data_IF_726284658291
#
_entry.id   IF_726284658291
#
_cell.length_a   1.000
_cell.length_b   1.000
_cell.length_c   1.000
_cell.angle_alpha   90.00
_cell.angle_beta   90.00
_cell.angle_gamma   90.00
#
_symmetry.space_group_name_H-M   'P 1'
#
loop_
_entity.id
_entity.type
_entity.pdbx_description
1 polymer ?
#
# COMPACT_ATOMS: atom_id res chain seq x y z
N UNK A 1 13.70 14.12 -18.20
CA UNK A 1 13.26 13.05 -17.03
C UNK A 1 14.16 11.70 -16.91
N UNK A 2 14.38 11.92 -14.93
CA UNK A 2 15.70 11.09 -14.60
C UNK A 2 15.52 9.89 -14.63
N UNK A 3 15.94 8.97 -15.27
CA UNK A 3 16.16 7.58 -15.57
C UNK A 3 16.62 6.82 -14.23
N UNK A 4 15.49 5.78 -14.06
CA UNK A 4 15.67 5.60 -12.79
C UNK A 4 17.07 4.70 -12.64
N UNK A 5 17.62 4.61 -11.62
CA UNK A 5 19.32 3.90 -11.45
C UNK A 5 19.00 2.87 -10.76
N UNK A 6 19.00 1.87 -11.41
CA UNK A 6 19.03 0.24 -11.00
C UNK A 6 20.76 -0.15 -10.67
N UNK A 7 21.81 0.50 -10.94
CA UNK A 7 23.36 0.32 -10.25
C UNK A 7 23.43 0.18 -9.31
N UNK A 8 22.66 1.31 -8.34
CA UNK A 8 22.52 1.48 -7.02
C UNK A 8 21.92 0.51 -6.13
N UNK A 9 22.65 0.25 -4.68
CA UNK A 9 21.70 -0.41 -3.55
C UNK A 9 20.03 -0.40 -3.64
N UNK A 10 19.49 1.28 -3.59
CA UNK A 10 18.40 0.89 -4.16
C UNK A 10 17.77 2.36 -4.57
N UNK A 11 17.12 1.45 -6.26
CA UNK A 11 16.50 1.79 -6.90
C UNK A 11 15.67 3.00 -7.07
N UNK A 12 16.60 4.34 -8.11
CA UNK A 12 15.56 5.38 -7.78
C UNK A 12 15.49 6.59 -8.88
N UNK A 13 14.74 7.38 -8.59
CA UNK A 13 14.89 8.65 -9.24
C UNK A 13 14.83 10.17 -8.75
N UNK A 14 15.61 10.23 -7.34
CA UNK A 14 15.51 11.35 -6.72
C UNK A 14 17.11 11.71 -6.54
N UNK A 15 17.72 10.87 -6.96
CA UNK A 15 19.28 11.33 -6.99
C UNK A 15 20.14 10.85 -5.54
N UNK A 16 19.27 9.78 -5.24
CA UNK A 16 19.63 9.34 -4.05
C UNK A 16 21.29 9.46 -3.61
N UNK A 17 22.12 8.92 -4.62
CA UNK A 17 23.59 9.03 -4.53
C UNK A 17 24.13 10.38 -4.38
N UNK A 18 23.70 11.51 -4.30
CA UNK A 18 23.84 13.00 -4.21
C UNK A 18 23.69 13.36 -3.02
N UNK A 19 23.03 12.81 -2.04
CA UNK A 19 22.72 13.37 -1.02
C UNK A 19 23.38 11.55 -0.43
N UNK A 20 24.96 11.84 0.17
CA UNK A 20 25.25 10.78 1.06
C UNK A 20 24.79 10.50 2.32
N UNK A 21 24.41 11.70 3.33
CA UNK A 21 23.61 11.19 4.21
C UNK A 21 22.36 10.42 4.53
N UNK A 22 21.55 11.04 3.80
CA UNK A 22 20.46 10.03 3.44
C UNK A 22 20.28 8.86 2.66
N UNK A 23 21.60 8.43 1.96
CA UNK A 23 21.77 7.31 1.26
C UNK A 23 22.04 6.33 2.10
N UNK A 24 23.27 6.95 3.40
CA UNK A 24 23.55 5.86 4.49
C UNK A 24 22.14 5.80 5.41
N UNK A 25 21.48 6.70 5.71
CA UNK A 25 20.70 6.33 6.55
C UNK A 25 19.69 5.58 6.08
N UNK A 26 19.06 5.66 5.07
CA UNK A 26 18.21 4.33 4.47
C UNK A 26 18.67 2.88 4.27
N UNK A 27 20.45 3.12 4.12
CA UNK A 27 21.07 2.27 3.69
C UNK A 27 21.26 1.02 5.36
N UNK A 28 21.08 1.91 6.18
CA UNK A 28 21.12 1.96 7.56
C UNK A 28 20.00 0.96 8.00
N UNK A 29 19.10 1.44 7.63
CA UNK A 29 17.58 1.12 7.76
C UNK A 29 17.03 -0.30 6.96
N UNK A 30 17.78 -0.51 6.06
CA UNK A 30 17.21 -1.66 4.97
C UNK A 30 17.37 -2.73 5.41
N UNK A 31 18.44 -3.40 6.40
CA UNK A 31 18.54 -4.57 7.13
C UNK A 31 17.48 -5.01 8.19
N UNK A 32 17.36 -3.65 8.80
CA UNK A 32 15.98 -4.08 9.61
C UNK A 32 14.71 -4.31 8.59
N UNK A 33 14.38 -3.39 7.72
CA UNK A 33 13.08 -3.55 6.74
C UNK A 33 13.24 -5.30 6.29
N UNK A 34 14.42 -5.80 5.51
CA UNK A 34 14.90 -7.08 5.35
C UNK A 34 14.46 -8.33 6.51
N UNK A 35 14.67 -7.80 7.76
CA UNK A 35 14.36 -9.08 8.95
C UNK A 35 13.10 -8.77 8.97
N UNK A 36 12.41 -7.45 9.02
CA UNK A 36 11.01 -7.36 8.83
C UNK A 36 10.24 -8.68 8.38
N UNK A 37 10.81 -8.23 6.47
CA UNK A 37 9.90 -8.61 5.45
C UNK A 37 10.35 -10.31 5.40
N UNK A 38 11.50 -11.42 6.22
CA UNK A 38 11.50 -12.20 6.73
C UNK A 38 11.14 -13.05 7.80
N UNK A 39 10.58 -12.17 8.67
CA UNK A 39 9.40 -12.47 10.10
C UNK A 39 8.28 -12.62 9.24
N UNK A 40 7.87 -11.32 8.57
CA UNK A 40 6.28 -11.27 8.79
C UNK A 40 5.89 -10.64 7.33
N UNK A 41 7.06 -11.21 6.32
CA UNK A 41 6.65 -11.17 4.65
C UNK A 41 5.58 -12.49 4.77
N UNK A 42 5.34 -12.84 3.39
CA UNK A 42 4.79 -14.09 2.84
C UNK A 42 5.28 -15.40 3.42
N UNK A 43 4.55 -16.55 4.09
CA UNK A 43 5.09 -17.64 5.46
C UNK A 43 5.80 -18.50 3.96
N UNK A 44 6.91 -19.05 4.33
CA UNK A 44 7.41 -20.59 3.48
C UNK A 44 7.76 -20.08 2.05
N UNK A 45 8.31 -19.01 1.42
CA UNK A 45 7.90 -18.37 0.43
C UNK A 45 9.34 -17.60 -0.06
N UNK A 46 10.13 -17.51 1.12
CA UNK A 46 11.70 -16.88 0.99
C UNK A 46 12.14 -16.80 -0.07
N UNK A 47 12.35 -18.30 -0.49
CA UNK A 47 13.31 -18.99 -1.37
C UNK A 47 12.13 -19.36 -2.83
N UNK A 48 11.45 -18.71 -3.42
CA UNK A 48 10.54 -18.96 -4.38
C UNK A 48 10.55 -18.13 -5.77
N UNK A 49 11.36 -18.54 -6.64
CA UNK A 49 11.10 -17.58 -8.00
C UNK A 49 9.64 -17.23 -8.59
N UNK A 50 9.53 -15.89 -7.96
CA UNK A 50 8.27 -15.08 -8.56
C UNK A 50 8.38 -14.29 -9.80
N UNK A 51 7.60 -14.79 -10.66
CA UNK A 51 7.56 -13.99 -11.25
C UNK A 51 6.71 -12.52 -10.95
N UNK A 52 7.27 -11.53 -11.01
CA UNK A 52 7.45 -10.60 -10.73
C UNK A 52 7.25 -9.08 -11.50
N UNK A 53 6.50 -8.35 -11.00
CA UNK A 53 6.47 -6.70 -12.05
C UNK A 53 7.45 -6.16 -10.82
N UNK A 54 8.48 -5.08 -11.51
CA UNK A 54 8.77 -4.28 -10.51
C UNK A 54 9.32 -2.85 -11.30
N UNK A 55 9.05 -2.16 -11.07
CA UNK A 55 9.13 -0.93 -11.71
C UNK A 55 10.56 -0.12 -12.31
N UNK A 56 10.53 0.13 -13.50
CA UNK A 56 11.89 1.01 -14.16
C UNK A 56 12.06 2.07 -14.52
N UNK A 57 10.38 2.66 -14.55
CA UNK A 57 10.64 4.13 -14.96
C UNK A 57 9.36 4.97 -14.05
N UNK A 58 8.94 6.05 -14.29
CA UNK A 58 7.92 6.66 -13.96
C UNK A 58 7.07 7.12 -14.88
N UNK A 59 7.38 6.64 -15.95
CA UNK A 59 6.92 7.17 -17.60
C UNK A 59 5.70 6.13 -17.62
N UNK A 60 4.26 6.50 -17.87
CA UNK A 60 3.20 6.10 -18.43
C UNK A 60 3.07 4.60 -19.20
N UNK A 61 4.29 5.62 -20.39
CA UNK A 61 4.27 4.58 -21.24
C UNK A 61 5.37 3.20 -21.09
N UNK A 62 5.60 3.37 -20.02
CA UNK A 62 6.81 2.04 -19.82
C UNK A 62 7.43 2.03 -18.65
N UNK A 63 6.63 1.62 -17.10
CA UNK A 63 7.24 1.87 -16.18
C UNK A 63 7.38 0.58 -15.16
N UNK A 64 7.50 -0.67 -15.99
CA UNK A 64 7.66 -1.21 -15.12
C UNK A 64 8.54 -2.75 -16.12
N UNK A 65 9.15 -3.61 -15.37
CA UNK A 65 9.73 -4.99 -16.34
C UNK A 65 8.95 -6.23 -15.39
N UNK A 66 8.88 -7.18 -15.77
CA UNK A 66 8.82 -8.28 -15.46
C UNK A 66 9.58 -9.59 -15.59
N UNK A 67 9.78 -10.35 -14.24
CA UNK A 67 10.96 -11.53 -14.87
C UNK A 67 10.57 -12.11 -13.22
N UNK A 68 11.67 -13.06 -12.75
CA UNK A 68 11.79 -14.03 -12.10
C UNK A 68 12.70 -13.50 -10.97
N UNK A 69 12.08 -13.28 -9.61
CA UNK A 69 13.17 -13.24 -8.14
C UNK A 69 12.94 -13.54 -7.13
N UNK A 70 13.40 -14.20 -6.21
CA UNK A 70 13.29 -14.44 -4.94
C UNK A 70 12.75 -12.84 -4.10
N UNK A 71 11.32 -13.03 -3.45
CA UNK A 71 11.00 -12.00 -2.76
C UNK A 71 11.92 -10.75 -2.12
N UNK A 72 12.90 -11.67 -0.95
CA UNK A 72 13.85 -10.85 -0.14
C UNK A 72 14.84 -10.54 -1.15
N UNK A 73 15.38 -10.85 -2.90
CA UNK A 73 15.90 -9.93 -3.47
C UNK A 73 15.33 -8.58 -4.31
N UNK A 74 13.71 -8.50 -4.13
CA UNK A 74 13.18 -7.75 -4.65
C UNK A 74 13.87 -6.13 -4.46
N UNK A 75 13.21 -5.65 -5.85
CA UNK A 75 14.55 -4.61 -6.08
C UNK A 75 13.50 -3.16 -5.29
N UNK A 76 13.08 -2.95 -4.49
CA UNK A 76 12.71 -1.69 -3.91
C UNK A 76 13.28 -0.60 -3.84
N UNK A 77 12.61 0.15 -4.30
CA UNK A 77 13.00 1.59 -4.88
C UNK A 77 12.06 2.53 -4.50
N UNK A 78 12.04 4.25 -4.71
CA UNK A 78 12.44 5.30 -4.37
C UNK A 78 11.79 6.26 -5.46
N UNK A 79 10.54 6.15 -5.82
CA UNK A 79 9.81 6.54 -7.33
C UNK A 79 9.23 7.79 -7.12
N UNK A 80 9.08 8.95 -7.54
CA UNK A 80 8.57 10.41 -7.41
C UNK A 80 7.87 10.43 -9.14
N UNK A 81 6.82 10.94 -9.02
CA UNK A 81 6.34 11.52 -10.23
C UNK A 81 7.37 12.40 -10.92
N UNK A 82 7.33 12.98 -11.88
CA UNK A 82 8.05 14.50 -12.36
C UNK A 82 7.82 15.29 -11.77
N UNK A 83 8.50 16.35 -11.12
CA UNK A 83 8.32 17.52 -11.04
C UNK A 83 7.89 19.07 -12.04
N UNK A 84 6.68 19.26 -11.60
CA UNK A 84 5.86 21.19 -12.48
C UNK A 84 6.52 21.30 -12.34
N UNK A 85 7.36 22.73 -13.12
CA UNK A 85 8.17 23.78 -13.29
C UNK A 85 6.84 24.66 -12.50
N UNK A 86 7.17 25.56 -11.63
CA UNK A 86 6.65 26.46 -11.27
C UNK A 86 5.07 25.65 -10.30
N UNK A 87 5.07 24.61 -10.24
CA UNK A 87 3.79 24.28 -9.50
C UNK A 87 3.00 24.98 -8.30
N UNK A 88 1.79 25.29 -8.30
CA UNK A 88 0.98 26.26 -7.17
C UNK A 88 -0.05 25.15 -6.25
N UNK A 89 0.19 25.75 -4.90
CA UNK A 89 -1.03 24.89 -4.18
C UNK A 89 -2.11 25.60 -4.57
N UNK A 90 -2.87 24.75 -4.52
CA UNK A 90 -4.62 25.35 -5.82
C UNK A 90 -5.82 25.16 -4.76
N UNK A 91 -5.26 24.85 -2.88
CA UNK A 91 -6.65 25.08 -1.90
C UNK A 91 -6.03 26.04 -0.93
N UNK A 92 -6.48 25.66 -0.13
CA UNK A 92 -6.53 26.29 1.33
C UNK A 92 -6.23 27.64 1.73
N UNK A 93 -5.18 28.01 2.81
CA UNK A 93 -4.99 29.23 2.82
C UNK A 93 -3.86 30.00 1.94
N UNK A 94 -3.07 29.34 1.64
CA UNK A 94 -1.97 29.07 0.94
C UNK A 94 -2.09 28.84 -0.57
N UNK A 95 -3.24 29.10 -1.23
CA UNK A 95 -3.83 29.01 -2.29
C UNK A 95 -3.10 30.24 -3.35
N UNK A 96 -2.39 29.70 -4.56
CA UNK A 96 -1.65 30.37 -5.33
C UNK A 96 -0.09 30.32 -5.34
N UNK A 97 0.18 30.39 -3.94
CA UNK A 97 1.46 30.36 -3.44
C UNK A 97 2.55 29.19 -4.25
N UNK A 98 4.20 29.31 -4.20
CA UNK A 98 4.65 28.34 -4.61
C UNK A 98 4.50 26.90 -3.63
N UNK A 99 4.44 25.31 -4.10
CA UNK A 99 4.43 24.54 -3.79
C UNK A 99 5.86 24.39 -3.14
N UNK A 100 5.74 23.33 -2.07
CA UNK A 100 6.63 23.86 -0.89
C UNK A 100 7.70 22.05 -1.06
N UNK A 101 8.88 22.49 -1.94
CA UNK A 101 9.92 21.35 -1.42
C UNK A 101 10.48 20.73 -0.38
N UNK A 102 10.14 21.44 0.94
CA UNK A 102 10.33 21.29 2.12
C UNK A 102 9.35 21.76 3.28
N UNK A 103 9.25 21.14 4.38
CA UNK A 103 8.29 21.30 5.72
C UNK A 103 8.59 22.36 6.32
N UNK A 104 7.16 23.30 5.83
CA UNK A 104 7.34 24.21 7.20
C UNK A 104 7.37 24.00 8.32
N UNK A 105 7.76 24.78 9.25
CA UNK A 105 8.05 24.45 10.72
C UNK A 105 6.72 24.37 11.22
N UNK A 106 5.67 25.02 11.11
CA UNK A 106 4.49 25.25 11.59
C UNK A 106 3.52 24.07 11.10
N UNK A 107 4.00 23.08 9.61
CA UNK A 107 2.82 22.30 9.89
C UNK A 107 3.75 20.53 9.94
N UNK A 108 5.17 20.97 10.42
CA UNK A 108 6.09 19.81 10.60
C UNK A 108 5.28 18.58 11.20
N UNK A 109 5.12 18.89 12.36
CA UNK A 109 4.26 17.52 13.03
C UNK A 109 3.11 17.08 12.34
N UNK A 110 2.24 17.23 12.00
CA UNK A 110 0.85 16.81 10.89
C UNK A 110 1.30 16.27 9.49
N UNK A 111 2.33 16.75 9.06
CA UNK A 111 2.54 15.87 7.64
C UNK A 111 3.58 15.18 8.27
N UNK A 112 4.13 14.71 9.16
CA UNK A 112 4.70 13.52 9.65
C UNK A 112 3.82 12.71 10.53
N UNK A 113 2.84 13.01 10.86
CA UNK A 113 1.51 12.46 11.04
C UNK A 113 0.68 11.40 10.30
N UNK A 114 0.59 12.77 9.10
CA UNK A 114 -0.45 11.69 8.10
C UNK A 114 1.17 10.76 6.98
N UNK A 115 2.21 11.24 6.76
CA UNK A 115 3.23 10.32 6.41
C UNK A 115 3.08 9.17 7.28
N UNK A 116 3.27 8.61 8.32
CA UNK A 116 3.16 7.42 9.18
C UNK A 116 2.30 7.01 9.42
N UNK A 117 0.97 7.92 9.61
CA UNK A 117 -0.56 7.06 9.54
C UNK A 117 -0.63 6.10 8.42
N UNK A 118 -0.25 6.60 6.75
CA UNK A 118 -0.27 6.39 5.56
C UNK A 118 0.62 5.07 5.81
N UNK A 119 2.22 5.02 5.60
CA UNK A 119 3.36 4.60 6.15
C UNK A 119 2.86 3.10 6.45
N UNK A 120 1.95 3.29 7.88
CA UNK A 120 2.10 2.27 9.11
C UNK A 120 0.68 1.14 8.15
N UNK A 121 0.23 1.59 7.58
CA UNK A 121 -0.89 0.40 6.83
C UNK A 121 -0.52 -0.26 5.56
N UNK A 122 0.71 -0.24 5.21
CA UNK A 122 1.65 -0.70 3.74
C UNK A 122 2.17 -2.37 4.51
N UNK A 123 2.86 -2.01 5.52
CA UNK A 123 3.34 -3.05 6.35
C UNK A 123 1.96 -4.17 7.37
N UNK A 124 1.25 -3.23 7.42
CA UNK A 124 -0.13 -4.09 8.01
C UNK A 124 -0.75 -4.91 7.34
N UNK A 125 -1.10 -4.46 5.94
CA UNK A 125 -1.67 -5.18 4.86
C UNK A 125 -0.48 -6.47 4.93
N UNK A 126 0.59 -6.51 4.57
CA UNK A 126 1.57 -7.53 4.37
C UNK A 126 1.32 -8.72 5.57
N UNK A 127 1.24 -8.19 6.93
CA UNK A 127 1.05 -8.60 8.04
C UNK A 127 -0.13 -9.33 8.02
N UNK A 128 -0.88 -9.00 7.76
CA UNK A 128 -2.50 -9.76 7.84
C UNK A 128 -2.57 -10.89 6.68
N UNK A 129 -1.85 -10.54 5.74
CA UNK A 129 -2.35 -11.77 4.29
C UNK A 129 -1.37 -12.36 4.28
N UNK A 130 0.08 -12.85 5.18
CA UNK A 130 1.16 -13.48 5.14
C UNK A 130 1.27 -15.42 4.88
N UNK A 131 -0.17 -15.75 5.61
CA UNK A 131 -0.81 -16.66 5.47
C UNK A 131 -1.30 -17.36 4.35
N UNK A 132 -1.88 -16.55 3.68
CA UNK A 132 -2.61 -16.69 2.86
C UNK A 132 -2.19 -17.58 1.43
N UNK A 133 -0.54 -17.10 1.13
CA UNK A 133 -0.02 -18.38 0.37
C UNK A 133 -0.37 -19.64 0.54
N UNK A 134 -0.16 -20.18 1.67
CA UNK A 134 -0.20 -21.80 1.93
C UNK A 134 -1.67 -22.66 1.71
N UNK A 135 -2.58 -21.29 0.90
CA UNK A 135 -4.25 -21.85 0.73
C UNK A 135 -4.44 -21.53 -0.81
N UNK A 136 -3.46 -21.31 -1.04
CA UNK A 136 -3.86 -20.42 -2.68
C UNK A 136 -4.48 -21.28 -3.77
N UNK A 137 -5.91 -20.43 -4.67
CA UNK A 137 -6.58 -21.19 -5.28
C UNK A 137 -6.07 -21.78 -6.85
N UNK A 138 -4.95 -20.50 -6.91
CA UNK A 138 -4.15 -21.70 -8.03
C UNK A 138 -2.71 -20.40 -7.87
N UNK A 139 -2.05 -20.70 -8.79
CA UNK A 139 -0.73 -20.07 -9.13
C UNK A 139 -0.74 -18.89 -9.54
N UNK A 140 -1.62 -18.25 -10.17
CA UNK A 140 -1.90 -16.93 -10.83
C UNK A 140 -2.51 -16.26 -9.67
N UNK A 141 -3.22 -16.64 -8.79
CA UNK A 141 -3.63 -15.75 -7.65
C UNK A 141 -2.53 -16.04 -6.39
N UNK A 142 -1.95 -17.18 -6.46
CA UNK A 142 -0.49 -16.79 -5.45
C UNK A 142 0.48 -15.72 -5.93
N UNK A 143 0.88 -15.96 -7.18
CA UNK A 143 1.55 -14.73 -7.86
C UNK A 143 1.41 -13.22 -7.89
N UNK A 144 -0.26 -12.52 -8.00
CA UNK A 144 -1.14 -11.64 -7.91
C UNK A 144 -0.59 -11.27 -5.97
N UNK A 145 -1.47 -12.20 -5.01
CA UNK A 145 -0.90 -11.98 -3.75
C UNK A 145 0.79 -11.48 -3.20
N UNK A 146 1.48 -12.18 -3.78
CA UNK A 146 3.20 -11.66 -3.82
C UNK A 146 3.39 -10.54 -4.58
N UNK A 147 2.57 -10.02 -5.47
CA UNK A 147 2.79 -8.44 -6.54
C UNK A 147 2.37 -7.67 -5.42
N UNK A 148 1.14 -7.50 -5.27
CA UNK A 148 0.72 -6.66 -3.83
C UNK A 148 1.38 -6.71 -2.83
N UNK A 149 2.25 -7.59 -2.22
CA UNK A 149 2.85 -7.49 -0.84
C UNK A 149 4.61 -7.23 -1.51
N UNK A 150 5.04 -6.99 -2.63
CA UNK A 150 6.30 -6.10 -2.56
C UNK A 150 5.68 -5.24 -3.21
N UNK A 151 4.92 -4.76 -3.79
CA UNK A 151 4.25 -3.46 -4.02
C UNK A 151 3.84 -2.45 -2.46
N UNK A 152 2.76 -3.27 -1.87
CA UNK A 152 3.06 -2.97 0.09
C UNK A 152 4.54 -2.52 0.42
N UNK A 153 5.12 -3.70 0.45
CA UNK A 153 6.34 -3.34 0.63
C UNK A 153 7.18 -2.28 0.50
N UNK A 154 7.13 -2.00 -1.04
CA UNK A 154 7.59 -0.62 -1.53
C UNK A 154 7.06 0.53 -1.16
N UNK A 155 5.35 0.70 -0.90
CA UNK A 155 4.58 2.38 -0.51
C UNK A 155 5.55 2.12 1.43
N UNK A 156 6.01 1.29 1.69
CA UNK A 156 6.65 1.30 2.64
C UNK A 156 8.19 2.27 2.97
N UNK A 157 8.77 1.71 2.12
CA UNK A 157 9.97 2.62 1.46
C UNK A 157 9.64 3.82 1.18
N UNK A 158 8.91 3.81 0.28
CA UNK A 158 8.23 5.66 -0.42
C UNK A 158 7.82 7.09 1.09
N UNK A 159 7.40 5.79 2.02
CA UNK A 159 6.38 6.90 3.33
C UNK A 159 7.81 7.31 4.09
N UNK A 160 8.76 6.02 4.06
CA UNK A 160 9.81 5.72 5.38
C UNK A 160 11.57 6.58 4.54
N UNK A 161 11.53 7.11 2.79
CA UNK A 161 12.36 8.07 2.42
C UNK A 161 11.75 9.56 2.44
N UNK A 162 10.53 9.80 2.70
CA UNK A 162 10.08 10.67 2.96
C UNK A 162 10.35 11.37 4.43
N UNK A 163 9.82 10.57 5.47
CA UNK A 163 10.44 10.84 6.75
C UNK A 163 11.74 10.97 6.97
N UNK A 164 12.75 10.37 6.35
CA UNK A 164 14.52 10.04 6.33
C UNK A 164 14.98 11.81 5.65
N UNK A 165 14.37 12.37 4.61
CA UNK A 165 14.36 12.97 3.76
C UNK A 165 14.18 14.40 4.40
N UNK A 166 13.07 14.66 5.00
CA UNK A 166 12.28 16.36 5.58
C UNK A 166 12.03 15.90 6.33
N UNK A 167 12.09 14.56 7.72
CA UNK A 167 11.64 15.14 8.84
C UNK A 167 12.95 14.63 10.17
N UNK A 168 14.14 14.60 9.50
CA UNK A 168 15.14 14.65 10.52
C UNK A 168 15.62 13.56 11.42
N UNK A 169 15.51 13.54 12.39
CA UNK A 169 15.87 12.41 13.72
C UNK A 169 14.69 12.08 14.07
N UNK A 170 13.65 13.03 14.02
CA UNK A 170 12.06 12.07 14.38
C UNK A 170 12.04 11.75 13.28
N UNK A 171 12.06 11.35 11.79
CA UNK A 171 11.74 10.54 10.51
C UNK A 171 12.30 9.57 10.59
N UNK A 172 13.55 9.36 11.54
CA UNK A 172 14.24 8.19 11.44
C UNK A 172 13.69 7.35 12.65
N UNK A 173 13.44 7.63 13.76
CA UNK A 173 12.74 7.16 14.95
C UNK A 173 10.93 6.80 14.47
N UNK A 174 10.77 7.16 13.31
CA UNK A 174 9.31 6.69 12.99
C UNK A 174 9.71 5.78 11.95
N UNK A 175 10.46 5.56 10.99
CA UNK A 175 10.88 4.66 10.38
C UNK A 175 11.14 3.35 10.62
N UNK A 176 12.34 3.65 11.88
CA UNK A 176 11.84 2.43 13.01
C UNK A 176 10.85 1.80 13.48
N UNK A 177 9.81 2.60 14.41
CA UNK A 177 8.73 2.40 14.84
C UNK A 177 8.12 1.74 14.01
N UNK A 178 7.99 2.51 12.45
CA UNK A 178 7.15 1.49 11.45
C UNK A 178 7.38 -0.18 11.45
N UNK A 179 8.58 -0.73 11.55
CA UNK A 179 8.69 -1.99 11.77
C UNK A 179 8.29 -2.32 13.20
N UNK A 180 8.04 -1.82 14.17
CA UNK A 180 8.02 -1.97 15.51
C UNK A 180 7.13 -2.83 16.14
N UNK A 181 5.93 -1.73 15.43
CA UNK A 181 4.55 -2.23 15.10
C UNK A 181 3.55 -3.31 14.79
N UNK A 182 2.98 -4.23 14.81
CA UNK A 182 2.68 -5.40 14.29
C UNK A 182 1.17 -5.57 14.42
N UNK A 183 0.76 -5.79 13.06
CA UNK A 183 -1.06 -6.27 13.03
C UNK A 183 -1.48 -7.28 14.12
N UNK A 184 -2.60 -6.84 15.01
CA UNK A 184 -3.00 -7.41 15.99
C UNK A 184 -2.91 -7.81 17.11
N UNK A 185 -0.97 -7.23 17.43
CA UNK A 185 -0.81 -7.38 18.79
C UNK A 185 -1.22 -6.58 19.69
N UNK A 186 -0.67 -7.02 20.88
CA UNK A 186 -1.31 -6.63 22.45
C UNK A 186 -0.74 -5.18 22.54
N UNK A 187 0.39 -4.94 22.81
CA UNK A 187 1.34 -3.85 23.11
C UNK A 187 1.64 -2.70 22.38
N UNK A 188 1.76 -3.55 21.01
CA UNK A 188 2.42 -2.87 19.60
C UNK A 188 1.21 -2.65 18.40
N UNK A 189 -0.10 -2.61 18.82
CA UNK A 189 -0.62 -2.84 17.06
C UNK A 189 -0.61 -1.68 16.06
N UNK A 190 -0.53 -2.21 15.44
CA UNK A 190 -1.04 -1.17 13.95
C UNK A 190 -1.95 -0.14 14.69
N UNK A 191 -2.01 1.23 14.01
CA UNK A 191 -2.74 2.75 14.47
C UNK A 191 -3.98 2.36 13.95
N UNK A 192 -4.23 1.40 12.89
CA UNK A 192 -5.93 2.01 12.40
C UNK A 192 -6.75 0.65 13.10
N UNK A 193 -7.99 0.17 13.49
CA UNK A 193 -8.44 -1.08 13.65
C UNK A 193 -8.39 -1.93 12.54
N UNK A 194 -9.09 -1.45 11.19
CA UNK A 194 -8.91 -2.30 9.93
C UNK A 194 -7.67 -3.14 9.56
N UNK A 195 -6.67 -2.56 9.69
CA UNK A 195 -5.38 -2.90 9.97
C UNK A 195 -4.87 -4.05 10.87
N UNK A 196 -5.52 -3.80 11.78
CA UNK A 196 -5.25 -4.90 12.61
C UNK A 196 -6.24 -5.94 12.82
N UNK A 197 -7.70 -5.92 12.36
CA UNK A 197 -8.24 -7.16 11.92
C UNK A 197 -7.64 -8.54 11.08
N UNK A 198 -8.33 -9.44 10.92
CA UNK A 198 -7.18 -10.84 10.24
C UNK A 198 -7.88 -10.57 9.04
N UNK A 199 -7.16 -11.29 7.85
CA UNK A 199 -7.50 -11.50 6.63
C UNK A 199 -7.40 -13.07 6.74
N UNK A 200 -8.40 -13.94 7.27
CA UNK A 200 -8.63 -15.18 7.91
C UNK A 200 -8.12 -16.08 6.53
N UNK A 201 -8.95 -15.51 5.09
CA UNK A 201 -8.91 -16.51 3.84
C UNK A 201 -8.92 -15.44 2.80
N UNK A 202 -9.06 -15.90 1.47
CA UNK A 202 -8.93 -15.93 0.09
C UNK A 202 -10.30 -14.36 -0.38
N UNK A 203 -11.39 -15.29 0.40
CA UNK A 203 -12.43 -14.23 0.15
C UNK A 203 -12.22 -12.62 0.64
N UNK A 204 -11.96 -13.20 2.14
CA UNK A 204 -11.83 -11.21 2.63
C UNK A 204 -10.49 -11.01 1.97
N UNK A 205 -9.37 -11.55 1.57
CA UNK A 205 -8.44 -11.14 0.66
C UNK A 205 -8.78 -10.02 -0.14
N UNK A 206 -9.62 -10.85 -1.17
CA UNK A 206 -10.43 -10.14 -2.49
C UNK A 206 -11.52 -8.88 -2.02
N UNK A 207 -11.92 -9.12 -1.15
CA UNK A 207 -12.68 -7.93 -0.23
C UNK A 207 -11.67 -6.83 0.04
N UNK A 208 -10.58 -7.27 0.75
CA UNK A 208 -9.84 -6.21 1.24
C UNK A 208 -9.28 -5.86 0.29
N UNK A 209 -8.80 -6.33 -0.92
CA UNK A 209 -7.96 -5.56 -1.80
C UNK A 209 -9.20 -4.73 -2.75
N UNK A 210 -10.49 -4.68 -2.41
CA UNK A 210 -11.34 -4.41 -3.25
C UNK A 210 -11.97 -2.83 -2.81
N UNK A 211 -11.86 -3.08 -1.38
CA UNK A 211 -12.55 -2.23 -0.38
C UNK A 211 -11.48 -1.38 -0.09
N UNK A 212 -10.42 -1.82 0.75
CA UNK A 212 -9.48 -1.57 1.84
C UNK A 212 -8.44 -0.83 1.32
N UNK A 213 -8.07 -1.15 0.38
CA UNK A 213 -6.82 -0.33 -0.78
C UNK A 213 -7.59 0.55 -1.53
N UNK A 214 -9.42 0.69 -1.62
CA UNK A 214 -9.51 1.42 -2.30
C UNK A 214 -9.96 2.77 -1.38
N UNK A 215 -9.67 2.31 0.04
CA UNK A 215 -9.42 3.94 0.95
C UNK A 215 -8.17 4.51 0.86
N UNK A 216 -7.07 3.46 0.74
CA UNK A 216 -5.91 3.93 0.30
C UNK A 216 -5.75 4.33 -1.15
N UNK A 217 -6.21 3.88 -1.55
CA UNK A 217 -6.48 5.52 -3.15
C UNK A 217 -7.15 6.37 -2.70
N UNK A 218 -8.28 6.95 -1.94
CA UNK A 218 -8.75 7.81 -1.79
C UNK A 218 -8.27 8.76 -0.98
N UNK A 219 -7.59 8.10 0.04
CA UNK A 219 -6.18 8.87 0.97
C UNK A 219 -4.86 9.28 0.13
N UNK A 220 -4.61 8.42 -0.57
CA UNK A 220 -3.29 8.93 -1.80
C UNK A 220 -3.86 9.97 -2.80
N UNK A 221 -5.15 10.15 -3.34
CA UNK A 221 -5.46 10.83 -4.05
C UNK A 221 -5.77 11.93 -3.51
N UNK A 222 -6.05 12.59 -1.78
CA UNK A 222 -6.08 13.08 -1.53
C UNK A 222 -4.57 14.20 -1.04
N UNK A 223 -3.85 13.36 -0.53
CA UNK A 223 -2.42 13.89 -0.67
C UNK A 223 -1.42 13.64 -1.43
N UNK A 224 -2.22 13.50 -2.88
CA UNK A 224 -1.55 13.62 -4.21
C UNK A 224 -2.12 14.80 -4.61
N UNK A 225 -2.80 15.59 -3.84
CA UNK A 225 -2.93 17.02 -3.90
C UNK A 225 -1.79 18.01 -3.24
N UNK A 226 -1.39 17.47 -2.45
CA UNK A 226 -0.79 18.64 -0.67
C UNK A 226 0.19 19.49 -1.31
N UNK A 227 0.44 20.44 -0.57
CA UNK A 227 1.24 21.75 -1.04
C UNK A 227 2.76 21.13 -0.93
N UNK A 228 2.70 20.07 0.06
CA UNK A 228 4.18 19.59 -0.09
C UNK A 228 4.25 18.64 -0.45
N UNK A 229 4.87 19.32 -1.96
CA UNK A 229 5.72 18.18 -3.15
C UNK A 229 5.98 16.77 -2.76
N UNK A 230 7.03 16.95 -2.51
CA UNK A 230 7.62 15.77 -2.48
C UNK A 230 6.50 14.91 -2.09
N UNK A 231 5.92 14.63 -1.20
CA UNK A 231 4.72 13.61 -0.53
C UNK A 231 3.29 13.62 -1.76
N UNK A 232 3.01 14.93 -2.63
CA UNK A 232 2.33 14.58 -3.65
C UNK A 232 2.67 13.85 -4.37
N UNK A 233 3.90 13.89 -5.11
CA UNK A 233 4.85 13.28 -6.43
C UNK A 233 4.57 11.67 -6.18
N UNK A 234 5.36 11.17 -4.54
CA UNK A 234 5.11 10.23 -4.08
C UNK A 234 3.98 9.53 -4.12
N UNK A 235 2.67 9.99 -3.52
CA UNK A 235 1.40 9.06 -3.96
C UNK A 235 1.16 9.39 -5.59
N UNK A 236 1.03 9.97 -6.41
CA UNK A 236 0.89 10.13 -7.81
C UNK A 236 1.62 9.04 -8.24
N UNK A 237 2.71 8.31 -7.59
CA UNK A 237 3.15 6.99 -8.20
C UNK A 237 2.46 5.74 -7.33
N UNK A 238 2.18 6.13 -6.22
CA UNK A 238 1.52 4.93 -5.66
C UNK A 238 0.24 4.62 -6.27
N UNK A 239 -0.55 5.44 -6.67
CA UNK A 239 -1.56 5.56 -7.27
C UNK A 239 -1.97 4.29 -8.64
N UNK A 240 -0.52 4.52 -9.21
CA UNK A 240 -0.32 3.35 -10.38
C UNK A 240 -0.17 2.28 -10.12
N UNK A 241 0.57 1.80 -8.67
CA UNK A 241 0.32 0.29 -8.09
C UNK A 241 -1.14 -0.16 -7.46
N UNK A 242 -1.58 1.06 -7.19
CA UNK A 242 -3.09 0.98 -6.23
C UNK A 242 -4.05 0.39 -6.87
N UNK A 243 -3.84 0.60 -8.61
CA UNK A 243 -4.58 0.38 -9.47
C UNK A 243 -4.52 -1.07 -9.46
N UNK A 244 -3.40 -1.85 -9.64
CA UNK A 244 -3.14 -2.87 -9.86
C UNK A 244 -4.16 -3.92 -8.18
N UNK A 245 -3.85 -3.86 -7.52
CA UNK A 245 -4.16 -4.11 -6.15
C UNK A 245 -6.05 -4.20 -6.51
N UNK A 246 -6.77 -2.97 -6.18
CA UNK A 246 -8.30 -2.75 -6.57
C UNK A 246 -8.47 -3.98 -7.84
N UNK A 247 -7.76 -3.97 -9.24
CA UNK A 247 -8.05 -4.91 -10.22
C UNK A 247 -8.19 -6.68 -9.71
N UNK A 248 -7.19 -6.92 -8.86
CA UNK A 248 -6.73 -8.33 -7.94
C UNK A 248 -8.56 -8.30 -7.35
N UNK A 249 -8.90 -7.09 -6.30
CA UNK A 249 -9.71 -7.60 -5.37
C UNK A 249 -10.92 -7.63 -6.76
N UNK A 250 -11.36 -6.83 -7.64
CA UNK A 250 -12.61 -7.15 -7.99
C UNK A 250 -12.35 -7.91 -9.18
N UNK A 251 -11.15 -8.71 -9.67
CA UNK A 251 -11.83 -9.71 -9.93
C UNK A 251 -11.74 -11.26 -9.30
N UNK A 252 -11.01 -11.17 -8.46
CA UNK A 252 -11.40 -12.07 -7.31
C UNK A 252 -12.49 -12.45 -6.75
N UNK A 253 -13.23 -11.39 -6.72
CA UNK A 253 -14.45 -11.09 -6.17
C UNK A 253 -15.62 -11.84 -7.38
N UNK A 254 -15.47 -11.04 -8.48
CA UNK A 254 -16.05 -11.55 -9.86
C UNK A 254 -15.97 -13.02 -9.90
N UNK A 255 -14.56 -13.25 -9.79
CA UNK A 255 -14.63 -15.19 -10.37
C UNK A 255 -15.34 -15.91 -9.57
N UNK A 256 -15.37 -15.45 -8.32
CA UNK A 256 -16.13 -16.46 -7.02
C UNK A 256 -17.38 -16.36 -7.38
N UNK A 257 -18.10 -15.36 -8.21
CA UNK A 257 -19.26 -14.65 -8.05
C UNK A 257 -19.63 -15.93 -9.39
N UNK A 258 -18.66 -16.04 -10.53
CA UNK A 258 -18.95 -16.25 -11.51
C UNK A 258 -18.78 -17.68 -11.46
N UNK A 259 -18.17 -18.39 -10.66
CA UNK A 259 -18.07 -20.21 -10.28
C UNK A 259 -19.55 -20.14 -9.79
N UNK A 260 -19.92 -19.65 -8.61
CA UNK A 260 -21.45 -20.01 -7.88
C UNK A 260 -22.54 -19.57 -8.75
N UNK A 261 -22.62 -18.53 -9.91
CA UNK A 261 -23.73 -19.19 -10.78
C UNK A 261 -23.54 -20.07 -11.90
N UNK A 262 -22.42 -20.45 -11.93
CA UNK A 262 -22.14 -21.45 -12.77
C UNK A 262 -22.91 -22.73 -12.40
N UNK A 263 -22.52 -23.08 -10.87
CA UNK A 263 -22.85 -24.16 -10.29
C UNK A 263 -24.43 -24.16 -9.95
N UNK A 264 -25.04 -22.55 -9.47
CA UNK A 264 -26.39 -22.85 -10.06
C UNK A 264 -27.23 -23.02 -10.66
N UNK A 265 -26.25 -22.74 -12.10
CA UNK A 265 -27.16 -22.89 -13.72
C UNK A 265 -27.09 -24.64 -13.61
N UNK A 266 -26.07 -25.23 -13.11
CA UNK A 266 -25.73 -26.51 -13.44
C UNK A 266 -26.35 -27.66 -12.37
N UNK A 267 -26.96 -27.06 -11.21
CA UNK A 267 -27.66 -27.76 -9.99
C UNK A 267 -29.62 -27.32 -10.32
N UNK A 268 -29.51 -26.52 -11.32
CA UNK A 268 -30.82 -25.68 -11.10
C UNK A 268 -31.42 -25.28 -9.82
N UNK A 269 -30.75 -25.00 -9.04
CA UNK A 269 -31.29 -24.45 -7.62
C UNK A 269 -30.11 -23.49 -7.58
N UNK A 270 -30.62 -22.57 -6.32
CA UNK A 270 -30.24 -20.97 -5.74
C UNK A 270 -30.15 -21.59 -4.32
N UNK A 271 -30.22 -22.76 -3.65
CA UNK A 271 -30.61 -23.24 -2.69
C UNK A 271 -29.26 -23.09 -1.78
N UNK A 272 -28.71 -22.07 -1.10
CA UNK A 272 -27.42 -22.16 -0.09
C UNK A 272 -26.73 -23.62 0.18
N UNK A 273 -27.80 -24.19 0.57
CA UNK A 273 -27.37 -25.33 1.87
C UNK A 273 -27.05 -26.39 -0.11
N UNK A 274 -27.40 -26.42 -0.76
CA UNK A 274 -26.94 -27.68 -2.34
C UNK A 274 -25.54 -27.10 -2.86
N UNK A 275 -25.57 -25.36 -2.34
CA UNK A 275 -24.57 -24.61 -3.30
C UNK A 275 -23.60 -25.40 -2.24
N UNK A 276 -23.12 -25.17 -0.99
CA UNK A 276 -22.51 -25.29 -0.09
C UNK A 276 -21.94 -26.56 -0.43
N UNK A 277 -22.70 -27.51 -0.13
CA UNK A 277 -22.69 -29.05 -0.27
C UNK A 277 -21.60 -29.69 -2.03
N UNK A 278 -21.92 -28.45 -2.83
CA UNK A 278 -21.58 -28.47 -3.90
C UNK A 278 -19.74 -27.70 -3.94
N UNK A 279 -19.52 -27.23 -3.06
CA UNK A 279 -18.22 -26.64 -2.71
C UNK A 279 -17.94 -24.87 -3.41
N UNK A 280 -19.12 -24.75 -3.51
CA UNK A 280 -19.07 -23.54 -3.93
C UNK A 280 -19.44 -22.04 -2.68
N UNK A 281 -19.27 -21.08 -2.72
CA UNK A 281 -19.57 -19.83 -1.88
C UNK A 281 -20.81 -19.00 -2.04
N UNK A 282 -22.24 -19.34 -1.57
CA UNK A 282 -24.05 -18.74 -1.52
C UNK A 282 -23.24 -17.41 -2.14
N UNK A 283 -24.14 -16.86 -2.99
CA UNK A 283 -24.40 -15.67 -3.14
C UNK A 283 -24.79 -14.49 -1.79
N UNK A 284 -25.73 -15.08 -0.97
CA UNK A 284 -26.20 -14.78 0.15
C UNK A 284 -24.87 -14.58 1.56
N UNK A 285 -23.96 -15.59 1.27
CA UNK A 285 -22.51 -15.62 2.02
C UNK A 285 -21.53 -14.39 1.22
N UNK A 286 -21.58 -14.33 0.44
CA UNK A 286 -20.84 -13.18 -0.42
C UNK A 286 -20.80 -12.03 -0.07
N UNK A 287 -22.20 -11.64 0.00
CA UNK A 287 -23.15 -10.17 0.11
C UNK A 287 -22.60 -9.99 2.03
N UNK A 288 -22.37 -11.09 2.95
CA UNK A 288 -21.94 -10.97 3.95
C UNK A 288 -20.32 -10.48 4.42
N UNK A 289 -20.05 -11.03 3.36
CA UNK A 289 -18.16 -10.57 3.34
C UNK A 289 -18.58 -9.11 2.78
N UNK A 290 -19.22 -9.03 1.82
CA UNK A 290 -19.63 -7.76 1.56
C UNK A 290 -19.50 -6.35 2.37
N UNK A 291 -20.67 -6.66 3.15
CA UNK A 291 -20.99 -5.93 4.31
C UNK A 291 -20.33 -5.52 5.16
N UNK A 292 -19.15 -6.63 5.53
CA UNK A 292 -18.56 -6.86 6.49
C UNK A 292 -17.32 -5.71 6.06
N UNK A 293 -16.91 -5.94 5.23
CA UNK A 293 -15.72 -5.32 4.43
C UNK A 293 -15.63 -3.96 4.40
N UNK A 294 -17.13 -3.78 3.62
CA UNK A 294 -17.48 -2.35 3.53
C UNK A 294 -17.87 -1.33 4.70
N UNK A 295 -18.38 -2.01 5.62
CA UNK A 295 -18.80 -1.13 7.16
C UNK A 295 -16.81 -0.81 7.61
N UNK A 296 -16.63 -2.07 7.85
CA UNK A 296 -15.42 -2.30 8.50
C UNK A 296 -14.22 -0.40 7.68
N UNK A 297 -14.31 -0.95 6.82
CA UNK A 297 -13.20 0.36 5.66
C UNK A 297 -14.23 1.52 5.79
N UNK A 298 -15.32 1.85 5.72
CA UNK A 298 -15.73 3.11 5.80
C UNK A 298 -15.20 3.90 7.49
N UNK A 299 -15.02 3.00 8.16
CA UNK A 299 -14.38 3.76 9.54
C UNK A 299 -13.17 4.30 9.42
N UNK A 300 -12.76 4.23 8.28
CA UNK A 300 -11.06 4.51 8.49
C UNK A 300 -10.80 6.14 7.48
N UNK A 301 -12.71 6.84 7.24
CA UNK A 301 -12.67 7.95 6.97
C UNK A 301 -12.73 8.88 8.21
N UNK A 302 -12.69 8.33 9.38
CA UNK A 302 -12.89 9.26 10.40
C UNK A 302 -14.43 9.69 10.74
N UNK A 303 -14.39 10.40 11.51
CA UNK A 303 -15.55 11.29 11.84
C UNK A 303 -15.75 12.02 11.01
N UNK A 304 -17.68 11.87 10.80
CA UNK A 304 -18.07 13.05 9.67
C UNK A 304 -17.63 14.12 10.12
N UNK A 305 -17.72 15.07 11.11
CA UNK A 305 -17.24 15.80 11.29
C UNK A 305 -15.68 16.03 11.58
N UNK A 306 -15.12 16.98 11.56
CA UNK A 306 -13.59 16.60 12.13
C UNK A 306 -12.82 17.86 11.98
N UNK A 307 -12.76 18.56 12.89
CA UNK A 307 -11.83 19.94 13.22
C UNK A 307 -10.16 19.96 12.65
N UNK A 308 -9.33 18.24 12.37
CA UNK A 308 -8.31 18.00 12.26
C UNK A 308 -8.10 17.94 10.71
N UNK A 309 -9.65 17.44 9.97
CA UNK A 309 -9.74 17.19 8.41
C UNK A 309 -9.72 19.01 7.99
N UNK A 310 -10.51 19.67 8.51
CA UNK A 310 -10.44 21.16 8.28
C UNK A 310 -9.53 21.56 7.87
N UNK A 311 -8.62 21.65 9.30
CA UNK A 311 -7.36 21.87 9.47
C UNK A 311 -6.02 21.43 8.03
N UNK A 312 -6.18 20.50 8.15
CA UNK A 312 -5.69 19.63 7.13
C UNK A 312 -5.66 20.85 5.33
N UNK A 313 -7.12 20.57 5.53
CA UNK A 313 -7.30 21.18 4.11
C UNK A 313 -7.26 22.93 4.03
N UNK A 314 -7.47 23.41 5.05
CA UNK A 314 -6.82 25.03 5.24
C UNK A 314 -5.67 25.41 4.98
N UNK A 315 -4.72 24.41 5.12
CA UNK A 315 -3.59 24.22 5.09
C UNK A 315 -2.77 24.07 4.64
N UNK A 316 -3.07 23.47 3.34
CA UNK A 316 -2.84 22.88 1.55
C UNK A 316 -2.05 21.61 2.46
#
# INVERSE_FOLDING_TARGET
>A
MSSINYTDKIPNNVNLSEDRTLQRALEQWQPNYLSWWNDMGPDGSQDFDVYLRTAVSVDPQGWAQFGHVKMPDYRWGIFLNPAEQGRKIHFGDHLGQDAWQDVPGEYRANLRRIIVTQGDTEPASVEQQRHLGLTAPSQYDLRNLFQVNVEEGRHLWAMVYLLHKFFGRDGREEGEALLERRSGQTDNPRILQAFNEQTPDWLSFFMFTYFTDRDGKFQLCALAESAFDPLARTTKFMLTEEAHHMFVGESGVSRVIQRTCQMMNELKTDDPAKLRAAGVIDLPTLQRYLNFHFSVTIDLFGADESSNAATFYSTG
#
